data_IF_179074769517
#
_entry.id   IF_179074769517
#
_cell.length_a   1.000
_cell.length_b   1.000
_cell.length_c   1.000
_cell.angle_alpha   90.00
_cell.angle_beta   90.00
_cell.angle_gamma   90.00
#
_symmetry.space_group_name_H-M   'P 1'
#
loop_
_entity.id
_entity.type
_entity.pdbx_description
1 polymer ?
#
# COMPACT_ATOMS: atom_id res chain seq x y z
N UNK A 1 -36.98 -27.76 -9.52
CA UNK A 1 -35.78 -27.66 -8.44
C UNK A 1 -34.29 -27.10 -9.55
N UNK A 2 -33.67 -26.52 -8.78
CA UNK A 2 -32.34 -26.23 -9.24
C UNK A 2 -31.59 -27.33 -9.73
N UNK A 3 -31.05 -27.99 -10.98
CA UNK A 3 -30.39 -29.41 -11.25
C UNK A 3 -28.91 -29.14 -10.47
N UNK A 4 -28.92 -30.26 -9.85
CA UNK A 4 -27.17 -30.60 -8.96
C UNK A 4 -26.21 -30.69 -10.27
N UNK A 5 -25.54 -29.35 -9.81
CA UNK A 5 -24.40 -28.49 -10.56
C UNK A 5 -23.34 -29.86 -10.57
N UNK A 6 -23.13 -30.86 -9.97
CA UNK A 6 -21.83 -31.77 -9.98
C UNK A 6 -22.26 -32.95 -9.96
N UNK A 7 -22.01 -34.10 -10.80
CA UNK A 7 -22.30 -35.21 -11.56
C UNK A 7 -20.95 -35.56 -10.99
N UNK A 8 -20.90 -36.87 -10.21
CA UNK A 8 -20.16 -37.52 -9.46
C UNK A 8 -19.66 -38.73 -10.19
N UNK A 9 -19.47 -38.52 -11.57
CA UNK A 9 -19.09 -39.64 -12.65
C UNK A 9 -18.10 -38.85 -13.72
N UNK A 10 -17.85 -37.48 -14.00
CA UNK A 10 -17.14 -37.53 -15.01
C UNK A 10 -15.68 -37.34 -15.06
N UNK A 11 -14.90 -37.84 -15.39
CA UNK A 11 -13.51 -37.27 -15.35
C UNK A 11 -13.28 -36.79 -16.28
N UNK A 12 -12.41 -35.65 -16.24
CA UNK A 12 -11.41 -35.19 -15.47
C UNK A 12 -12.38 -34.18 -14.58
N UNK A 13 -12.41 -34.42 -12.84
CA UNK A 13 -12.93 -33.31 -12.48
C UNK A 13 -12.18 -31.66 -12.25
N UNK A 14 -12.28 -31.00 -13.76
CA UNK A 14 -11.94 -29.55 -13.21
C UNK A 14 -13.09 -29.15 -14.21
N UNK A 15 -13.82 -28.45 -13.91
CA UNK A 15 -14.60 -27.18 -14.40
C UNK A 15 -13.91 -25.78 -13.93
N UNK A 16 -13.91 -24.75 -15.25
CA UNK A 16 -13.28 -23.65 -14.98
C UNK A 16 -14.32 -22.73 -14.61
N UNK A 17 -14.58 -22.25 -13.39
CA UNK A 17 -15.53 -21.56 -13.02
C UNK A 17 -15.05 -20.31 -13.39
N UNK A 18 -15.73 -19.69 -14.93
CA UNK A 18 -15.80 -18.55 -15.47
C UNK A 18 -16.72 -17.57 -15.28
N UNK A 19 -16.88 -17.20 -13.76
CA UNK A 19 -17.54 -15.75 -13.74
C UNK A 19 -16.27 -15.31 -13.34
N UNK A 20 -15.55 -14.47 -14.28
CA UNK A 20 -14.78 -12.58 -13.65
C UNK A 20 -13.75 -13.08 -12.07
N UNK A 21 -13.73 -13.90 -11.86
CA UNK A 21 -12.46 -14.08 -10.79
C UNK A 21 -10.89 -14.34 -11.74
N UNK A 22 -10.34 -13.35 -12.10
CA UNK A 22 -9.28 -12.91 -12.55
C UNK A 22 -7.95 -14.27 -11.34
N UNK A 23 -8.29 -14.88 -10.55
CA UNK A 23 -7.31 -15.60 -9.58
C UNK A 23 -7.27 -16.82 -9.12
N UNK A 24 -8.51 -17.07 -8.75
CA UNK A 24 -9.26 -18.46 -8.32
C UNK A 24 -9.10 -19.57 -8.75
N UNK A 25 -7.95 -20.64 -8.49
CA UNK A 25 -8.54 -21.64 -9.14
C UNK A 25 -8.77 -22.88 -8.50
N UNK A 26 -9.90 -23.36 -8.40
CA UNK A 26 -10.14 -24.70 -7.56
C UNK A 26 -9.63 -26.13 -8.95
N UNK A 27 -9.00 -27.19 -7.53
CA UNK A 27 -8.47 -28.53 -8.28
C UNK A 27 -8.91 -29.17 -7.31
N UNK A 28 -8.48 -30.43 -7.93
CA UNK A 28 -8.15 -31.98 -6.64
C UNK A 28 -9.47 -32.21 -6.08
N UNK A 29 -10.55 -31.53 -6.51
CA UNK A 29 -12.15 -32.04 -5.90
C UNK A 29 -12.12 -33.47 -5.55
N UNK A 30 -12.07 -34.02 -4.20
CA UNK A 30 -12.06 -35.04 -3.99
C UNK A 30 -13.45 -36.00 -2.76
N UNK A 31 -13.47 -36.53 -2.63
CA UNK A 31 -14.86 -37.51 -1.22
C UNK A 31 -15.75 -36.75 -1.28
N UNK A 32 -16.10 -36.66 -2.39
CA UNK A 32 -17.75 -35.90 -3.04
C UNK A 32 -18.86 -36.69 -2.17
N UNK A 33 -18.72 -37.67 -1.33
CA UNK A 33 -19.91 -38.45 -0.64
C UNK A 33 -19.25 -38.71 0.48
N UNK A 34 -18.29 -38.06 1.41
CA UNK A 34 -18.45 -37.30 2.44
C UNK A 34 -17.44 -35.89 3.05
N UNK A 35 -16.60 -35.69 3.55
CA UNK A 35 -15.88 -34.64 3.71
C UNK A 35 -15.34 -34.35 2.50
N UNK A 36 -15.91 -33.42 1.73
CA UNK A 36 -14.99 -32.88 0.38
C UNK A 36 -13.84 -32.23 0.85
N UNK A 37 -12.95 -32.50 -0.14
CA UNK A 37 -11.76 -31.92 0.08
C UNK A 37 -11.30 -31.65 -1.48
N UNK A 38 -10.95 -29.90 -1.35
CA UNK A 38 -10.35 -29.30 -2.91
C UNK A 38 -9.14 -28.11 -1.97
N UNK A 39 -8.24 -28.65 -3.37
CA UNK A 39 -7.03 -27.64 -3.30
C UNK A 39 -7.42 -26.60 -3.96
N UNK A 40 -7.36 -25.14 -3.37
CA UNK A 40 -7.50 -23.78 -3.58
C UNK A 40 -6.19 -23.14 -3.65
N UNK A 41 -5.96 -22.74 -5.56
CA UNK A 41 -4.99 -22.10 -5.96
C UNK A 41 -5.51 -20.70 -6.14
N UNK A 42 -5.06 -19.28 -5.36
CA UNK A 42 -5.51 -17.90 -5.66
C UNK A 42 -3.91 -17.46 -5.92
N UNK A 43 -3.83 -16.95 -7.81
CA UNK A 43 -2.69 -16.13 -8.05
C UNK A 43 -3.01 -14.90 -7.22
N UNK A 44 -1.96 -14.31 -6.75
CA UNK A 44 -2.24 -13.03 -6.06
C UNK A 44 -2.47 -11.77 -7.10
N UNK A 45 -2.70 -11.07 -7.44
CA UNK A 45 -3.24 -10.20 -8.23
C UNK A 45 -1.65 -9.42 -8.00
N UNK A 46 -1.81 -8.97 -9.64
CA UNK A 46 0.03 -8.50 -9.85
C UNK A 46 0.13 -6.83 -8.77
N UNK A 47 1.09 -7.18 -7.94
CA UNK A 47 1.50 -6.13 -7.10
C UNK A 47 1.50 -4.73 -8.01
N UNK A 48 0.38 -3.54 -7.91
CA UNK A 48 0.51 -2.47 -8.65
C UNK A 48 1.42 -1.49 -7.92
N UNK A 49 2.02 -1.56 -7.03
CA UNK A 49 2.78 -0.96 -6.39
C UNK A 49 4.31 -1.52 -6.20
N UNK A 50 5.07 -0.84 -7.08
CA UNK A 50 6.55 -0.88 -6.95
C UNK A 50 7.15 0.07 -5.73
N UNK A 51 6.98 1.00 -4.89
CA UNK A 51 7.58 1.44 -4.53
C UNK A 51 7.81 0.69 -3.37
N UNK A 52 8.57 0.88 -2.26
CA UNK A 52 8.73 0.37 -0.76
C UNK A 52 7.52 1.31 0.29
N UNK A 53 7.83 0.17 1.25
CA UNK A 53 6.58 0.86 2.10
C UNK A 53 7.66 1.16 3.07
N UNK A 54 6.69 2.55 3.88
CA UNK A 54 6.84 2.83 5.26
C UNK A 54 5.73 2.31 6.10
N UNK A 55 5.95 1.21 7.11
CA UNK A 55 5.00 0.94 8.08
C UNK A 55 5.04 1.09 9.59
N UNK A 56 3.96 1.97 9.70
CA UNK A 56 4.33 2.44 11.41
C UNK A 56 2.54 1.47 11.92
N UNK A 57 3.45 0.88 13.39
CA UNK A 57 2.45 0.13 14.39
C UNK A 57 2.22 1.06 15.21
N UNK A 58 1.13 1.79 15.39
CA UNK A 58 0.65 2.32 16.53
C UNK A 58 -0.38 1.77 17.41
N UNK A 59 0.14 1.13 18.58
CA UNK A 59 -0.57 0.35 19.64
C UNK A 59 -1.31 1.50 20.90
N UNK A 60 -3.00 1.39 21.15
CA UNK A 60 -3.50 1.26 22.39
C UNK A 60 -2.70 0.86 23.35
N UNK A 61 -2.10 1.71 24.29
CA UNK A 61 -1.80 1.33 25.21
C UNK A 61 -2.33 1.52 26.51
N UNK A 62 -3.54 1.92 26.79
CA UNK A 62 -4.00 2.29 27.51
C UNK A 62 -4.89 0.61 28.36
N UNK A 63 -5.65 1.56 29.67
CA UNK A 63 -6.13 0.03 30.51
C UNK A 63 -7.06 -1.08 30.13
N UNK A 64 -7.99 -0.54 28.98
CA UNK A 64 -8.63 -0.96 28.44
C UNK A 64 -8.10 -2.57 27.38
N UNK A 65 -7.06 -2.07 27.12
CA UNK A 65 -6.15 -2.67 25.87
C UNK A 65 -5.39 -3.98 26.42
N UNK A 66 -4.82 -4.36 27.89
CA UNK A 66 -4.74 -4.68 28.03
C UNK A 66 -4.08 -6.66 28.15
N UNK A 67 -5.99 -6.88 27.60
CA UNK A 67 -6.01 -8.28 27.32
C UNK A 67 -5.42 -8.49 25.74
N UNK A 68 -5.83 -7.79 24.97
CA UNK A 68 -5.65 -7.27 23.93
C UNK A 68 -4.24 -7.01 23.47
N UNK A 69 -3.40 -6.73 23.62
CA UNK A 69 -2.32 -6.07 23.80
C UNK A 69 -1.07 -7.11 24.01
N UNK A 70 -1.62 -8.38 24.07
CA UNK A 70 -0.34 -9.66 24.64
C UNK A 70 -0.96 -10.51 23.06
N UNK A 71 -1.60 -10.50 22.56
CA UNK A 71 -3.09 -10.86 21.35
C UNK A 71 -2.16 -10.21 20.38
N UNK A 72 -2.06 -9.17 20.43
CA UNK A 72 -1.65 -8.33 19.07
C UNK A 72 -0.15 -8.26 18.67
N UNK A 73 0.54 -8.29 19.96
CA UNK A 73 1.91 -8.61 20.00
C UNK A 73 2.47 -10.05 19.54
N UNK A 74 1.76 -10.95 19.56
CA UNK A 74 2.27 -12.49 19.74
C UNK A 74 1.73 -12.47 18.16
N UNK A 75 1.47 -11.54 16.85
CA UNK A 75 0.86 -12.01 15.55
C UNK A 75 1.81 -11.08 14.70
N UNK A 76 2.07 -10.16 15.42
CA UNK A 76 3.16 -8.70 14.51
C UNK A 76 4.16 -9.65 13.83
N UNK A 77 4.77 -10.85 13.92
CA UNK A 77 5.73 -11.35 13.49
C UNK A 77 5.79 -12.23 12.12
N UNK A 78 4.37 -12.55 12.04
CA UNK A 78 3.33 -12.97 11.06
C UNK A 78 3.02 -11.85 10.32
N UNK A 79 2.52 -10.79 10.78
CA UNK A 79 2.30 -9.41 9.73
C UNK A 79 3.21 -8.94 9.21
N UNK A 80 4.36 -8.82 10.08
CA UNK A 80 5.71 -8.10 8.41
C UNK A 80 6.47 -9.37 7.97
N UNK A 81 6.10 -10.29 8.12
CA UNK A 81 6.95 -11.54 7.06
C UNK A 81 5.97 -11.14 5.92
N UNK A 82 4.30 -11.46 6.26
CA UNK A 82 3.27 -11.37 4.58
C UNK A 82 3.47 -9.69 4.25
N UNK A 83 3.88 -8.40 4.96
CA UNK A 83 3.99 -7.54 4.15
C UNK A 83 5.45 -7.74 3.94
N UNK A 84 6.47 -7.95 3.91
CA UNK A 84 7.51 -8.07 3.16
C UNK A 84 7.87 -9.28 2.22
N UNK A 85 6.33 -9.83 2.33
CA UNK A 85 6.24 -11.23 0.64
C UNK A 85 5.47 -10.66 0.06
N UNK A 86 4.83 -9.21 0.38
CA UNK A 86 4.14 -8.97 -0.85
C UNK A 86 4.27 -7.67 -1.10
N UNK A 87 5.35 -6.93 -0.32
CA UNK A 87 5.65 -5.64 -1.00
C UNK A 87 7.36 -5.13 -0.62
N UNK A 88 8.08 -4.61 -2.20
CA UNK A 88 9.75 -4.69 -1.86
C UNK A 88 9.64 -3.63 -0.59
N UNK A 89 10.79 -4.27 -0.03
CA UNK A 89 12.13 -4.09 0.65
C UNK A 89 11.30 -2.87 1.94
N UNK A 90 10.13 -3.24 2.74
CA UNK A 90 9.28 -2.07 3.77
C UNK A 90 10.34 -2.06 5.22
N UNK A 91 10.26 -0.86 5.76
CA UNK A 91 10.99 -0.89 6.93
C UNK A 91 9.95 -0.56 8.12
N UNK A 92 9.94 -0.57 9.13
CA UNK A 92 8.67 -0.44 10.21
C UNK A 92 9.16 0.70 11.17
N UNK A 93 8.13 1.26 11.93
CA UNK A 93 8.34 1.62 13.47
C UNK A 93 7.18 1.94 14.41
N UNK A 94 7.75 1.55 15.80
CA UNK A 94 6.71 1.34 16.49
C UNK A 94 6.42 2.54 17.33
N UNK A 95 5.19 2.92 17.72
CA UNK A 95 4.55 4.07 18.50
C UNK A 95 3.17 3.66 19.00
N UNK A 96 3.30 4.44 20.20
CA UNK A 96 1.91 3.99 21.24
C UNK A 96 0.94 5.12 21.40
N UNK A 97 0.01 5.09 22.01
CA UNK A 97 -0.64 6.14 22.61
C UNK A 97 -1.55 5.57 24.06
N UNK A 98 -1.83 6.57 24.87
CA UNK A 98 -3.37 5.83 25.82
C UNK A 98 -4.20 7.70 25.68
N UNK A 99 -3.83 8.63 26.87
CA UNK A 99 -5.13 9.30 26.99
C UNK A 99 -4.20 10.32 27.11
N UNK A 100 -4.62 12.07 27.20
CA UNK A 100 -3.75 13.17 27.24
C UNK A 100 -3.18 13.00 28.92
N UNK A 101 -1.88 13.59 28.52
CA UNK A 101 -1.13 13.95 30.20
C UNK A 101 -2.00 14.53 31.22
N UNK A 102 -3.34 14.46 31.47
CA UNK A 102 -3.97 15.49 32.30
C UNK A 102 -5.52 15.09 32.48
N UNK A 103 -6.46 16.39 33.27
CA UNK A 103 -7.53 15.31 33.68
C UNK A 103 -8.80 16.09 33.33
N UNK A 104 -10.08 15.29 32.42
CA UNK A 104 -10.51 14.55 33.13
C UNK A 104 -10.16 13.26 32.17
N UNK A 105 -9.40 13.18 31.73
CA UNK A 105 -9.46 11.81 30.43
C UNK A 105 -9.02 10.80 30.74
N UNK A 106 -7.33 11.58 30.98
CA UNK A 106 -5.74 11.28 31.69
C UNK A 106 -5.56 11.51 33.10
N UNK A 107 -4.11 11.20 32.66
CA UNK A 107 -3.52 11.70 34.26
C UNK A 107 -2.29 11.86 33.81
N UNK A 108 -1.20 12.45 34.91
CA UNK A 108 -0.03 13.48 34.31
C UNK A 108 1.22 11.97 33.99
N UNK A 109 0.55 10.73 34.21
CA UNK A 109 1.71 9.72 33.58
C UNK A 109 1.16 9.27 32.37
N UNK A 110 -0.05 9.40 31.94
CA UNK A 110 -0.45 9.13 30.31
C UNK A 110 0.53 9.90 29.23
N UNK A 111 0.05 9.87 28.40
CA UNK A 111 1.14 10.61 27.04
C UNK A 111 -0.24 9.93 25.86
N UNK A 112 -0.34 11.17 24.74
CA UNK A 112 -1.38 11.11 23.44
C UNK A 112 -0.36 10.50 22.49
N UNK A 113 0.56 10.46 22.89
CA UNK A 113 1.50 10.15 21.40
C UNK A 113 2.97 9.84 21.85
N UNK A 114 3.88 8.34 21.90
CA UNK A 114 4.63 8.13 22.24
C UNK A 114 6.12 6.91 21.16
N UNK A 115 6.76 7.77 20.42
CA UNK A 115 7.26 6.90 19.69
C UNK A 115 8.79 6.32 20.33
N UNK A 116 8.41 4.88 20.25
CA UNK A 116 8.79 3.63 20.55
C UNK A 116 10.51 3.74 19.71
N UNK A 117 10.24 3.01 18.51
CA UNK A 117 11.13 2.93 17.57
C UNK A 117 10.82 3.85 16.58
N UNK A 118 11.59 4.63 15.98
CA UNK A 118 11.72 5.22 14.51
C UNK A 118 12.16 4.31 13.59
N UNK A 119 11.45 4.56 12.34
CA UNK A 119 11.58 3.70 11.40
C UNK A 119 13.06 2.83 11.32
N UNK A 120 13.01 1.77 10.95
CA UNK A 120 13.90 1.07 10.85
C UNK A 120 13.78 -0.23 9.90
N UNK A 121 14.97 -0.63 9.11
CA UNK A 121 15.18 -2.16 8.71
C UNK A 121 15.33 -3.26 9.61
N UNK A 122 16.12 -3.02 10.68
CA UNK A 122 15.86 -4.00 11.85
C UNK A 122 14.61 -4.84 12.71
N UNK A 123 14.73 -6.00 12.00
CA UNK A 123 13.42 -6.26 12.34
C UNK A 123 13.33 -7.34 13.90
N UNK A 124 14.24 -7.31 14.02
CA UNK A 124 14.77 -7.51 15.82
C UNK A 124 14.76 -6.39 16.80
N UNK A 125 14.79 -5.30 16.56
CA UNK A 125 14.77 -3.86 17.31
C UNK A 125 13.38 -3.73 17.27
N UNK A 126 12.71 -4.28 16.19
CA UNK A 126 10.89 -3.91 15.86
C UNK A 126 10.44 -4.78 17.00
N UNK A 127 10.90 -6.62 16.83
CA UNK A 127 10.35 -7.30 17.36
C UNK A 127 10.52 -7.01 19.17
N UNK A 128 11.70 -6.55 19.45
CA UNK A 128 11.41 -5.97 20.94
C UNK A 128 11.35 -4.91 21.43
N UNK A 129 11.00 -3.98 20.27
CA UNK A 129 10.22 -2.77 20.63
C UNK A 129 8.69 -2.82 21.15
N UNK A 130 8.08 -3.90 20.38
CA UNK A 130 6.80 -4.30 20.30
C UNK A 130 6.59 -5.23 22.06
N UNK A 131 7.48 -6.00 21.92
CA UNK A 131 7.61 -6.43 23.05
C UNK A 131 8.21 -5.93 24.47
N UNK A 132 7.98 -4.67 24.13
CA UNK A 132 8.25 -4.32 25.39
C UNK A 132 6.96 -3.16 25.35
N UNK A 133 5.99 -3.32 25.04
CA UNK A 133 4.78 -2.66 24.81
C UNK A 133 3.62 -3.08 26.21
N UNK A 134 3.25 -2.42 26.96
CA UNK A 134 2.56 -2.62 28.15
C UNK A 134 1.12 -1.62 28.31
N UNK A 135 0.16 -2.43 28.60
CA UNK A 135 -0.94 -1.61 28.56
C UNK A 135 -1.22 -1.23 29.82
N UNK A 136 -1.69 0.24 30.23
CA UNK A 136 -1.97 0.77 31.62
C UNK A 136 -2.52 2.38 31.12
N UNK A 137 -3.26 2.88 32.67
CA UNK A 137 -3.32 4.23 32.08
C UNK A 137 -4.70 4.74 31.52
N UNK A 138 -4.45 5.52 31.10
CA UNK A 138 -6.14 6.04 30.58
C UNK A 138 -6.82 6.63 31.84
N UNK A 139 -8.38 7.20 31.86
CA UNK A 139 -9.25 7.38 32.99
C UNK A 139 -10.62 7.52 32.52
N UNK A 140 -10.74 7.72 31.36
CA UNK A 140 -12.52 7.03 30.96
C UNK A 140 -12.18 6.58 29.17
N UNK A 141 -13.39 6.55 28.63
CA UNK A 141 -13.54 5.17 27.82
C UNK A 141 -12.26 5.30 26.13
N UNK A 142 -12.98 7.22 25.68
CA UNK A 142 -11.95 7.85 24.34
C UNK A 142 -10.78 7.80 24.87
N UNK A 143 -9.73 7.26 23.84
CA UNK A 143 -8.64 7.41 23.80
C UNK A 143 -7.60 8.90 23.21
N UNK A 144 -6.93 8.70 23.49
CA UNK A 144 -5.80 10.20 22.16
C UNK A 144 -5.73 9.71 20.87
N UNK A 145 -6.06 8.27 20.09
CA UNK A 145 -6.27 8.59 18.58
C UNK A 145 -6.03 9.18 17.63
N UNK A 146 -7.03 10.13 17.40
CA UNK A 146 -6.47 11.84 16.53
C UNK A 146 -5.30 12.28 17.02
N UNK A 147 -4.80 12.47 18.19
CA UNK A 147 -3.77 13.35 18.38
C UNK A 147 -2.54 12.35 18.21
N UNK A 148 -2.78 11.05 18.37
CA UNK A 148 -1.70 10.20 18.01
C UNK A 148 -1.33 10.30 16.62
N UNK A 149 -1.78 10.05 15.89
CA UNK A 149 -1.88 10.25 14.02
C UNK A 149 -1.91 11.48 13.30
N UNK A 150 -2.53 12.75 13.73
CA UNK A 150 -1.64 13.74 13.96
C UNK A 150 -0.52 14.24 14.20
N UNK A 151 -0.07 13.98 15.44
CA UNK A 151 1.39 13.97 15.57
C UNK A 151 2.66 13.23 14.79
N UNK A 152 2.11 11.79 14.58
CA UNK A 152 2.39 10.62 13.49
C UNK A 152 2.64 11.28 11.99
N UNK A 153 1.63 12.66 11.50
CA UNK A 153 1.91 12.67 10.50
C UNK A 153 2.62 13.93 10.40
N UNK A 154 2.73 15.10 11.58
CA UNK A 154 3.37 16.49 11.07
C UNK A 154 4.42 16.35 12.16
N UNK A 155 4.88 15.52 13.02
CA UNK A 155 5.84 15.52 14.08
C UNK A 155 5.72 16.35 15.08
N UNK A 156 4.47 17.35 15.11
CA UNK A 156 4.39 18.27 16.05
C UNK A 156 4.24 17.31 17.59
N UNK A 157 4.58 18.20 18.49
CA UNK A 157 3.57 17.91 20.02
C UNK A 157 2.47 19.05 20.05
N UNK A 158 2.19 18.77 21.22
CA UNK A 158 1.24 19.05 21.97
C UNK A 158 1.25 20.13 22.96
N UNK A 159 1.19 21.69 22.20
CA UNK A 159 1.08 22.54 23.42
C UNK A 159 0.43 23.63 23.23
N UNK A 160 -0.16 23.05 24.84
CA UNK A 160 -1.37 23.70 25.29
C UNK A 160 -1.48 25.25 25.43
N UNK A 161 -0.55 26.10 25.64
CA UNK A 161 -0.51 27.77 26.00
C UNK A 161 -0.03 28.65 24.87
N UNK A 162 0.62 27.55 23.74
CA UNK A 162 1.14 28.00 22.84
C UNK A 162 2.69 28.79 23.31
N UNK A 163 3.25 28.42 24.08
CA UNK A 163 4.53 29.50 24.58
C UNK A 163 5.65 28.34 23.91
N UNK A 164 5.67 27.50 23.26
CA UNK A 164 6.78 26.87 22.85
C UNK A 164 7.88 26.35 23.90
N UNK A 165 7.14 25.62 25.29
CA UNK A 165 7.65 25.05 26.08
C UNK A 165 6.72 23.61 26.03
N UNK A 166 7.40 22.29 26.65
CA UNK A 166 6.19 21.36 26.11
C UNK A 166 6.62 20.24 27.75
N UNK A 167 6.70 21.58 28.94
CA UNK A 167 6.86 21.30 29.91
C UNK A 167 5.50 21.30 31.14
N UNK A 168 4.65 21.58 30.17
CA UNK A 168 3.63 22.11 31.54
C UNK A 168 2.92 20.77 31.52
N UNK A 169 1.56 20.57 32.32
CA UNK A 169 0.67 20.10 32.65
C UNK A 169 -0.06 19.65 31.48
N UNK A 170 -0.18 18.22 30.51
CA UNK A 170 -1.10 18.12 29.23
C UNK A 170 -0.60 17.97 28.15
N UNK A 171 0.87 18.66 28.16
CA UNK A 171 1.58 19.19 27.04
C UNK A 171 2.74 17.83 26.64
N UNK A 172 2.85 17.49 25.35
CA UNK A 172 3.80 16.92 24.90
C UNK A 172 4.77 17.02 23.77
N UNK A 173 6.05 16.85 24.04
CA UNK A 173 6.99 16.88 23.50
C UNK A 173 7.33 16.46 22.06
N UNK A 174 7.70 17.30 20.82
CA UNK A 174 7.55 17.19 19.45
C UNK A 174 8.74 15.35 19.40
N UNK A 175 7.87 14.56 19.06
CA UNK A 175 8.52 13.22 18.20
C UNK A 175 8.55 13.05 17.00
N UNK A 176 9.05 13.60 16.07
CA UNK A 176 8.60 13.27 14.15
C UNK A 176 9.33 12.16 14.28
N UNK A 177 8.91 11.53 13.57
CA UNK A 177 9.06 10.12 12.82
C UNK A 177 10.03 10.29 11.61
N UNK A 178 11.08 9.73 11.13
CA UNK A 178 11.65 9.40 9.93
C UNK A 178 10.99 9.17 8.50
N UNK A 179 9.82 9.53 7.74
CA UNK A 179 9.32 9.20 6.84
C UNK A 179 9.93 9.74 5.66
N UNK A 180 9.86 8.62 4.53
CA UNK A 180 10.47 8.63 3.41
C UNK A 180 9.92 9.22 2.62
N UNK A 181 9.65 10.52 1.80
CA UNK A 181 9.06 10.86 0.90
C UNK A 181 9.12 10.26 -0.58
N UNK A 182 9.78 8.99 -0.54
CA UNK A 182 9.97 8.12 -1.61
C UNK A 182 9.37 6.82 -1.47
N UNK A 183 8.54 6.47 -0.49
CA UNK A 183 7.94 5.32 0.52
C UNK A 183 6.53 5.46 0.55
N UNK A 184 6.01 4.59 0.39
CA UNK A 184 4.39 4.34 0.60
C UNK A 184 4.02 4.60 1.94
N UNK A 185 3.46 5.18 2.20
CA UNK A 185 3.11 5.43 3.88
C UNK A 185 2.20 4.49 4.37
N UNK A 186 2.27 3.70 5.49
CA UNK A 186 1.20 2.82 6.08
C UNK A 186 1.07 2.83 7.71
N UNK A 187 -0.47 3.40 7.85
CA UNK A 187 -0.46 3.51 9.34
C UNK A 187 -1.47 2.11 9.82
N UNK A 188 -1.12 1.02 10.84
CA UNK A 188 -1.79 0.30 10.95
C UNK A 188 -2.19 1.00 12.94
N UNK A 189 -3.00 1.16 13.09
CA UNK A 189 -3.66 1.42 14.28
C UNK A 189 -4.56 0.25 15.20
N UNK A 190 -3.82 0.16 16.15
CA UNK A 190 -5.09 -0.68 17.25
C UNK A 190 -5.17 -0.16 18.04
N UNK A 191 -6.42 -0.47 18.39
CA UNK A 191 -7.06 0.09 19.00
C UNK A 191 -8.84 -1.05 19.66
N UNK A 192 -9.08 -0.62 21.08
CA UNK A 192 -10.52 -1.23 21.13
C UNK A 192 -10.99 -0.29 21.24
N UNK A 193 -11.13 0.72 21.54
CA UNK A 193 -12.01 2.16 22.36
C UNK A 193 -12.34 3.48 21.28
N UNK A 194 -12.95 4.16 22.07
CA UNK A 194 -13.82 5.34 21.12
C UNK A 194 -12.62 6.78 21.08
N UNK A 195 -12.43 7.72 20.28
CA UNK A 195 -11.53 8.47 19.95
C UNK A 195 -11.90 9.92 21.08
N UNK A 196 -11.28 10.53 21.44
CA UNK A 196 -10.95 11.69 21.95
C UNK A 196 -11.36 12.29 20.41
N UNK A 197 -12.18 14.02 20.55
CA UNK A 197 -12.11 14.45 19.69
C UNK A 197 -12.52 16.13 20.37
N UNK A 198 -11.00 16.87 19.94
CA UNK A 198 -11.04 18.17 20.59
C UNK A 198 -11.75 18.99 19.71
N UNK A 199 -12.32 19.08 18.45
CA UNK A 199 -13.41 19.66 18.07
C UNK A 199 -14.72 19.48 18.85
N UNK A 200 -15.04 18.40 19.49
CA UNK A 200 -16.48 18.39 20.23
C UNK A 200 -16.05 18.31 21.53
N UNK A 201 -15.09 18.22 22.06
CA UNK A 201 -14.86 18.01 23.62
C UNK A 201 -14.04 19.67 24.00
N UNK A 202 -14.47 20.28 25.26
CA UNK A 202 -13.43 21.56 25.44
C UNK A 202 -12.73 21.42 26.62
N UNK A 203 -11.13 19.89 25.97
CA UNK A 203 -10.42 19.17 26.88
C UNK A 203 -9.73 18.29 25.66
N UNK A 204 -7.82 19.03 25.77
CA UNK A 204 -7.50 19.32 26.90
C UNK A 204 -7.02 20.52 27.40
N UNK A 205 -7.74 21.31 26.49
CA UNK A 205 -9.19 22.62 26.99
C UNK A 205 -8.85 24.06 25.97
N UNK A 206 -9.42 24.68 25.63
CA UNK A 206 -9.58 26.25 25.70
C UNK A 206 -9.09 26.63 24.02
N UNK A 207 -9.87 26.26 23.24
CA UNK A 207 -9.90 26.76 21.76
C UNK A 207 -8.25 26.04 21.21
N UNK A 208 -8.59 24.61 20.74
CA UNK A 208 -7.93 24.23 19.43
C UNK A 208 -6.34 24.20 19.12
N UNK A 209 -5.80 23.43 20.58
CA UNK A 209 -4.93 23.36 20.34
C UNK A 209 -4.43 21.62 20.07
N UNK A 210 -5.41 20.48 20.82
CA UNK A 210 -5.27 19.53 20.61
C UNK A 210 -5.81 18.99 18.85
N UNK A 211 -5.61 18.08 18.72
CA UNK A 211 -5.86 17.74 17.02
C UNK A 211 -6.74 16.91 17.17
N UNK A 212 -7.93 17.03 17.07
CA UNK A 212 -9.40 16.69 17.02
C UNK A 212 -9.63 16.06 15.38
N UNK A 213 -10.78 15.96 14.99
CA UNK A 213 -11.10 14.91 13.55
C UNK A 213 -10.88 16.28 12.30
N UNK A 214 -11.14 17.35 12.48
CA UNK A 214 -11.22 18.74 11.33
C UNK A 214 -9.64 18.59 11.46
N UNK A 215 -8.93 18.52 12.44
CA UNK A 215 -6.95 18.44 11.76
C UNK A 215 -6.45 17.64 11.44
N UNK A 216 -6.90 16.17 11.64
CA UNK A 216 -6.64 15.32 11.37
C UNK A 216 -6.89 15.25 10.03
N UNK A 217 -8.15 15.16 9.37
CA UNK A 217 -8.75 15.08 8.03
C UNK A 217 -7.85 16.37 7.02
N UNK A 218 -7.69 17.52 7.46
CA UNK A 218 -6.91 18.31 7.16
C UNK A 218 -5.63 17.70 6.37
N UNK A 219 -4.89 17.86 7.64
CA UNK A 219 -3.63 17.01 7.27
C UNK A 219 -3.67 15.44 6.46
N UNK A 220 -4.55 14.89 6.32
CA UNK A 220 -4.78 13.76 5.65
C UNK A 220 -4.94 14.42 3.94
N UNK A 221 -6.08 15.30 3.97
CA UNK A 221 -6.17 16.58 2.45
C UNK A 221 -4.88 17.08 1.58
N UNK A 222 -4.15 17.50 2.80
CA UNK A 222 -2.27 17.72 2.40
C UNK A 222 -1.45 17.39 3.19
N UNK A 223 -0.92 16.80 3.21
CA UNK A 223 0.09 16.21 4.11
C UNK A 223 1.42 17.02 3.80
N UNK A 224 2.10 17.63 5.13
CA UNK A 224 2.76 18.63 5.34
C UNK A 224 3.99 18.03 5.76
N UNK A 225 4.39 17.04 6.42
CA UNK A 225 5.80 16.18 6.38
C UNK A 225 5.97 14.82 5.24
N UNK A 226 4.59 14.34 4.82
CA UNK A 226 4.77 13.19 4.12
C UNK A 226 4.26 13.53 2.25
N UNK A 227 4.95 12.56 1.54
CA UNK A 227 4.50 13.27 0.29
C UNK A 227 3.31 12.62 -0.14
N UNK A 228 3.00 12.11 0.44
CA UNK A 228 1.21 11.69 0.28
C UNK A 228 0.51 10.82 1.80
N UNK A 229 -0.53 11.03 2.00
CA UNK A 229 -1.86 10.70 2.95
C UNK A 229 -1.29 9.34 3.52
N UNK A 230 -1.02 9.04 4.75
CA UNK A 230 -1.04 7.47 4.46
C UNK A 230 -2.87 6.86 4.65
N UNK A 231 -2.35 5.44 4.25
CA UNK A 231 -3.39 4.84 4.37
C UNK A 231 -3.46 4.37 5.78
N UNK A 232 -4.29 4.44 6.68
CA UNK A 232 -4.99 4.00 7.43
C UNK A 232 -5.77 3.26 7.85
N UNK A 233 -5.14 1.86 8.20
CA UNK A 233 -6.07 0.63 8.86
C UNK A 233 -6.00 0.62 10.60
N UNK A 234 -7.70 0.78 11.14
CA UNK A 234 -7.85 0.46 12.44
C UNK A 234 -7.96 -0.95 12.75
N UNK A 235 -7.41 -1.69 13.26
CA UNK A 235 -7.51 -2.89 13.53
C UNK A 235 -8.24 -2.97 15.03
N UNK A 236 -9.45 -3.39 15.36
CA UNK A 236 -10.43 -3.40 16.26
C UNK A 236 -9.78 -4.85 16.54
N UNK A 237 -9.88 -5.30 17.90
CA UNK A 237 -9.51 -6.65 18.48
C UNK A 237 -10.86 -7.05 18.69
N UNK A 238 -11.71 -6.63 19.09
CA UNK A 238 -13.05 -7.16 18.78
C UNK A 238 -13.85 -8.17 18.61
N UNK A 239 -14.33 -9.47 19.49
CA UNK A 239 -14.69 -10.87 18.76
C UNK A 239 -15.81 -10.80 17.71
N UNK A 240 -16.76 -9.38 17.38
CA UNK A 240 -17.91 -9.45 16.80
C UNK A 240 -17.98 -8.25 16.08
N UNK A 241 -18.53 -8.39 14.69
CA UNK A 241 -18.67 -7.29 13.88
C UNK A 241 -19.97 -6.19 14.58
N UNK A 242 -20.27 -5.06 14.84
CA UNK A 242 -21.48 -5.03 15.31
C UNK A 242 -23.03 -5.48 15.19
N UNK A 243 -23.08 -5.82 15.83
CA UNK A 243 -24.65 -6.36 15.71
C UNK A 243 -26.07 -5.13 15.47
N UNK A 244 -26.28 -5.13 14.47
CA UNK A 244 -27.22 -4.00 13.89
C UNK A 244 -28.05 -4.20 14.70
N UNK A 245 -28.90 -5.05 15.74
CA UNK A 245 -30.07 -5.55 16.08
C UNK A 245 -30.42 -5.07 17.55
N UNK A 246 -30.63 -4.20 18.28
CA UNK A 246 -31.70 -3.76 19.53
C UNK A 246 -30.75 -3.94 20.87
N UNK A 247 -30.46 -3.23 21.78
CA UNK A 247 -31.37 -2.59 22.67
C UNK A 247 -30.29 -3.48 24.28
N UNK A 248 -30.59 -2.34 25.12
CA UNK A 248 -31.25 -2.29 26.59
C UNK A 248 -29.71 -2.93 27.58
N UNK A 249 -28.69 -1.93 28.05
CA UNK A 249 -28.37 -1.79 29.16
C UNK A 249 -28.21 -2.75 30.39
N UNK A 250 -26.83 -3.01 30.72
CA UNK A 250 -26.22 -3.52 32.07
C UNK A 250 -25.27 -4.54 32.10
N UNK A 251 -24.03 -2.97 32.68
CA UNK A 251 -22.57 -3.21 32.83
C UNK A 251 -21.83 -4.21 33.13
N UNK A 252 -20.54 -4.68 33.31
CA UNK A 252 -19.67 -3.88 33.92
C UNK A 252 -17.92 -4.52 33.23
N UNK A 253 -17.88 -4.14 32.01
CA UNK A 253 -16.85 -4.59 31.79
C UNK A 253 -16.63 -4.08 29.89
N UNK A 254 -17.22 -2.86 29.46
CA UNK A 254 -16.25 -2.94 28.04
C UNK A 254 -16.95 -3.46 26.90
N UNK A 255 -17.35 -4.44 27.53
CA UNK A 255 -17.55 -5.51 26.26
C UNK A 255 -19.09 -6.35 25.83
N UNK A 256 -20.27 -5.62 27.11
CA UNK A 256 -21.18 -6.10 27.22
C UNK A 256 -22.04 -6.10 25.85
N UNK A 257 -21.85 -5.45 24.55
CA UNK A 257 -22.48 -5.96 23.32
C UNK A 257 -24.13 -5.25 23.91
N UNK A 258 -24.11 -4.55 24.24
CA UNK A 258 -25.22 -3.19 24.41
C UNK A 258 -25.28 -2.42 23.29
N UNK A 259 -25.88 -2.36 22.32
CA UNK A 259 -26.27 -1.11 21.33
C UNK A 259 -25.56 -0.04 21.56
N UNK A 260 -24.75 1.04 21.23
CA UNK A 260 -24.61 2.31 21.83
C UNK A 260 -22.66 2.71 22.23
N UNK A 261 -22.00 1.28 22.28
CA UNK A 261 -20.57 2.15 22.55
C UNK A 261 -19.70 1.45 21.74
N UNK A 262 -20.28 0.28 21.10
CA UNK A 262 -19.26 0.46 19.51
C UNK A 262 -19.41 0.76 18.48
N UNK A 263 -20.62 1.82 18.44
CA UNK A 263 -20.80 2.55 17.19
C UNK A 263 -19.93 3.81 17.41
N UNK A 264 -19.45 4.54 18.26
CA UNK A 264 -18.60 5.66 17.57
C UNK A 264 -16.91 4.81 17.44
N UNK A 265 -16.64 4.20 18.32
CA UNK A 265 -15.02 3.77 17.38
C UNK A 265 -15.11 3.07 15.59
N UNK A 266 -16.31 2.16 15.39
CA UNK A 266 -17.04 1.76 14.31
C UNK A 266 -16.71 3.38 13.53
N UNK A 267 -17.61 3.98 13.66
CA UNK A 267 -17.99 5.16 12.49
C UNK A 267 -16.62 6.33 12.78
N UNK A 268 -16.31 6.52 13.58
CA UNK A 268 -14.66 7.21 13.93
C UNK A 268 -13.83 6.86 12.64
N UNK A 269 -13.69 5.65 13.02
CA UNK A 269 -12.54 4.46 12.30
C UNK A 269 -12.94 4.10 10.99
N UNK A 270 -14.40 4.14 10.44
CA UNK A 270 -14.74 4.00 9.14
C UNK A 270 -14.30 5.19 8.39
N UNK A 271 -14.61 6.34 8.98
CA UNK A 271 -14.53 7.84 8.85
C UNK A 271 -13.17 8.00 8.61
N UNK A 272 -12.13 7.86 9.26
CA UNK A 272 -10.62 7.92 9.43
C UNK A 272 -9.97 6.93 7.77
N UNK A 273 -10.49 5.55 7.93
CA UNK A 273 -10.46 5.05 6.50
C UNK A 273 -10.84 5.42 5.22
N UNK A 274 -12.07 5.81 5.10
CA UNK A 274 -12.51 6.73 4.14
C UNK A 274 -11.42 7.64 3.17
N UNK A 275 -11.29 8.36 4.33
CA UNK A 275 -10.58 9.66 4.78
C UNK A 275 -9.12 9.60 3.59
N UNK A 276 -8.57 7.83 4.37
CA UNK A 276 -7.02 7.94 4.24
C UNK A 276 -6.87 6.89 3.06
N UNK A 277 -8.07 6.45 2.50
CA UNK A 277 -8.00 5.38 1.56
C UNK A 277 -7.53 3.53 2.36
N UNK A 278 -7.44 3.70 3.56
CA UNK A 278 -7.18 2.69 4.73
C UNK A 278 -8.96 1.41 4.95
N UNK A 279 -9.11 1.15 6.14
CA UNK A 279 -9.94 0.18 6.57
C UNK A 279 -10.05 -0.21 7.95
N UNK A 280 -11.44 -0.22 8.41
CA UNK A 280 -11.88 -1.08 9.83
C UNK A 280 -11.65 -2.31 9.78
N UNK A 281 -10.48 -2.84 10.17
CA UNK A 281 -10.84 -4.65 10.41
C UNK A 281 -11.13 -4.64 11.77
N UNK A 282 -11.99 -5.98 11.22
CA UNK A 282 -12.30 -6.96 13.01
C UNK A 282 -11.19 -7.71 13.19
N UNK A 283 -10.38 -7.29 13.61
CA UNK A 283 -9.12 -8.66 13.45
C UNK A 283 -9.10 -9.84 14.70
N UNK A 284 -9.89 -9.67 15.92
CA UNK A 284 -9.97 -10.75 16.50
C UNK A 284 -8.95 -11.18 17.42
N UNK A 285 -9.09 -12.15 18.13
CA UNK A 285 -8.17 -12.36 19.56
C UNK A 285 -7.44 -13.53 19.20
N UNK A 286 -7.53 -13.95 17.94
CA UNK A 286 -6.46 -15.11 17.22
C UNK A 286 -5.80 -15.02 15.98
N UNK A 287 -4.64 -15.71 15.86
CA UNK A 287 -3.96 -15.95 14.67
C UNK A 287 -4.47 -16.17 13.33
N UNK A 288 -5.84 -16.82 13.55
CA UNK A 288 -6.41 -16.86 11.96
C UNK A 288 -6.85 -15.66 12.07
N UNK A 289 -7.86 -15.32 12.53
CA UNK A 289 -8.75 -14.28 12.18
C UNK A 289 -8.00 -13.12 12.11
N UNK A 290 -7.07 -12.97 12.78
CA UNK A 290 -6.22 -11.12 12.58
C UNK A 290 -5.13 -11.86 11.21
N UNK A 291 -4.70 -12.78 10.67
CA UNK A 291 -3.84 -12.60 9.59
C UNK A 291 -5.28 -12.56 8.06
N UNK A 292 -6.00 -12.76 8.57
CA UNK A 292 -7.12 -12.59 7.58
C UNK A 292 -7.36 -10.77 7.84
N UNK A 293 -7.60 -10.47 8.77
CA UNK A 293 -7.87 -9.30 8.65
C UNK A 293 -6.38 -7.91 7.98
N UNK A 294 -5.53 -8.82 8.26
CA UNK A 294 -4.01 -8.17 7.79
C UNK A 294 -4.25 -8.65 6.38
N UNK A 295 -4.20 -9.27 5.44
CA UNK A 295 -4.48 -9.62 4.11
C UNK A 295 -5.36 -8.72 3.31
N UNK A 296 -6.92 -8.60 4.15
CA UNK A 296 -7.71 -7.56 3.64
C UNK A 296 -7.31 -6.20 3.55
N UNK A 297 -6.62 -6.12 4.78
CA UNK A 297 -5.55 -4.85 4.74
C UNK A 297 -4.58 -4.47 3.73
N UNK A 298 -4.11 -6.01 2.78
CA UNK A 298 -2.72 -5.37 2.10
C UNK A 298 -3.69 -5.52 0.66
N UNK A 299 -4.82 -6.41 0.51
CA UNK A 299 -5.96 -6.22 -0.95
C UNK A 299 -5.83 -4.52 -0.93
N UNK A 300 -6.56 -3.85 0.44
CA UNK A 300 -6.98 -2.25 -0.40
C UNK A 300 -5.84 -1.55 -0.22
N UNK A 301 -4.95 -1.91 0.71
CA UNK A 301 -3.26 -1.16 0.00
C UNK A 301 -3.14 -1.54 -1.48
N UNK A 302 -3.38 -2.57 -1.85
CA UNK A 302 -3.13 -3.07 -3.51
C UNK A 302 -3.99 -2.37 -4.56
N UNK A 303 -5.27 -2.31 -4.19
CA UNK A 303 -6.81 -1.96 -4.94
C UNK A 303 -6.55 -0.03 -4.62
N UNK A 304 -5.92 0.18 -4.13
CA UNK A 304 -6.49 2.03 -3.97
C UNK A 304 -4.77 2.37 -4.04
N UNK A 305 -3.80 1.82 -4.42
CA UNK A 305 -2.74 3.07 -4.85
C UNK A 305 -2.98 3.61 -5.99
N UNK A 306 -2.24 5.08 -6.17
CA UNK A 306 -2.45 5.83 -7.24
C UNK A 306 -1.34 5.22 -8.29
N UNK A 307 -1.43 5.31 -9.33
CA UNK A 307 -0.44 4.27 -10.59
C UNK A 307 0.65 4.71 -10.19
N UNK A 308 1.81 4.46 -9.80
CA UNK A 308 2.86 5.03 -10.27
C UNK A 308 3.79 4.81 -11.62
N UNK A 309 5.13 5.88 -11.60
CA UNK A 309 5.43 5.32 -12.95
C UNK A 309 6.88 6.10 -12.63
N UNK A 310 7.23 6.41 -13.81
CA UNK A 310 8.42 7.43 -13.83
C UNK A 310 7.86 8.92 -13.79
N UNK A 311 9.18 9.91 -13.17
CA UNK A 311 9.40 11.00 -12.42
C UNK A 311 10.70 11.70 -13.57
N UNK A 312 10.39 12.21 -14.80
CA UNK A 312 11.75 12.68 -16.05
C UNK A 312 11.76 13.98 -15.57
N UNK A 313 12.96 14.42 -15.83
CA UNK A 313 13.43 15.71 -15.31
C UNK A 313 14.14 16.15 -17.10
N UNK A 314 14.31 17.55 -17.61
CA UNK A 314 15.06 17.71 -18.89
C UNK A 314 16.22 17.94 -18.61
N UNK A 315 17.08 17.67 -17.32
CA UNK A 315 18.18 17.30 -16.51
C UNK A 315 18.94 15.82 -17.65
N UNK A 316 17.82 14.62 -17.50
CA UNK A 316 18.23 13.70 -17.58
C UNK A 316 17.81 12.71 -16.56
N UNK A 317 18.08 13.51 -15.19
CA UNK A 317 17.36 12.50 -13.72
C UNK A 317 16.19 11.92 -14.05
N UNK A 318 16.02 10.86 -13.21
CA UNK A 318 15.12 10.04 -13.40
C UNK A 318 14.84 9.46 -11.99
N UNK A 319 13.39 8.98 -11.66
CA UNK A 319 13.17 8.86 -10.47
C UNK A 319 12.16 7.95 -11.13
N UNK A 320 11.96 6.30 -10.71
CA UNK A 320 11.28 5.84 -11.06
C UNK A 320 10.11 5.69 -9.40
N UNK A 321 9.07 4.56 -9.68
CA UNK A 321 8.07 4.17 -8.77
C UNK A 321 7.62 5.72 -7.59
N UNK A 322 7.22 7.07 -8.73
CA UNK A 322 6.83 7.96 -8.25
C UNK A 322 5.16 8.22 -8.35
N UNK A 323 4.60 8.36 -7.99
CA UNK A 323 2.71 9.17 -8.53
C UNK A 323 2.95 10.14 -9.02
N UNK A 324 1.89 10.24 -9.96
CA UNK A 324 1.55 11.62 -10.58
C UNK A 324 1.78 12.59 -10.04
N UNK A 325 1.40 12.84 -8.77
CA UNK A 325 0.98 13.82 -7.87
C UNK A 325 2.05 14.13 -7.04
N UNK A 326 3.71 13.49 -7.20
CA UNK A 326 4.10 13.51 -6.52
C UNK A 326 5.50 14.26 -7.22
N UNK A 327 5.52 13.43 -8.53
CA UNK A 327 6.25 14.06 -9.95
C UNK A 327 5.86 15.66 -10.34
N UNK A 328 4.46 15.78 -10.62
CA UNK A 328 3.87 16.96 -11.17
C UNK A 328 3.93 18.02 -10.06
N UNK A 329 3.28 17.55 -8.63
CA UNK A 329 3.68 18.67 -7.48
C UNK A 329 4.81 19.22 -6.95
N UNK A 330 5.72 17.60 -6.32
CA UNK A 330 6.28 17.82 -5.57
C UNK A 330 7.79 18.26 -6.38
N UNK A 331 8.52 17.07 -7.51
CA UNK A 331 9.36 17.16 -7.59
C UNK A 331 9.44 18.02 -9.11
N UNK A 332 8.41 18.42 -10.05
CA UNK A 332 8.42 19.58 -10.59
C UNK A 332 8.97 18.79 -12.12
N UNK A 333 8.64 17.46 -12.03
CA UNK A 333 9.05 16.79 -13.57
C UNK A 333 7.85 16.56 -14.55
N UNK A 334 7.99 15.48 -15.34
CA UNK A 334 7.08 14.86 -16.27
C UNK A 334 6.72 13.63 -15.52
N UNK A 335 5.67 13.35 -15.42
CA UNK A 335 5.19 11.54 -15.03
C UNK A 335 5.19 11.25 -16.43
N UNK A 336 5.26 9.80 -16.32
CA UNK A 336 4.85 8.75 -17.51
C UNK A 336 4.28 7.89 -16.65
N UNK A 337 2.90 7.29 -17.22
CA UNK A 337 2.61 6.13 -16.50
C UNK A 337 3.28 4.81 -17.30
N UNK A 338 4.07 4.81 -17.88
CA UNK A 338 5.34 3.43 -18.08
C UNK A 338 5.80 3.19 -16.89
N UNK A 339 5.88 1.95 -17.00
CA UNK A 339 6.74 1.26 -15.71
C UNK A 339 8.31 0.93 -16.29
N UNK A 340 8.82 2.38 -16.85
CA UNK A 340 9.86 2.07 -17.33
C UNK A 340 10.96 2.13 -16.08
N UNK A 341 12.29 1.79 -16.83
CA UNK A 341 13.48 1.47 -16.27
C UNK A 341 14.48 2.57 -16.38
N UNK A 342 14.48 3.58 -15.22
CA UNK A 342 15.50 4.36 -15.36
C UNK A 342 16.84 4.24 -15.37
N UNK A 343 17.44 2.84 -15.20
CA UNK A 343 18.91 2.40 -15.98
C UNK A 343 18.70 1.88 -17.18
N UNK A 344 17.50 1.94 -18.38
CA UNK A 344 17.68 1.49 -19.40
C UNK A 344 17.89 2.92 -20.41
N UNK A 345 19.05 3.10 -20.55
CA UNK A 345 19.58 3.97 -21.34
C UNK A 345 20.51 3.70 -22.61
N UNK A 346 19.53 3.21 -23.91
CA UNK A 346 20.12 2.04 -25.21
C UNK A 346 21.11 3.15 -25.22
N UNK A 347 21.52 4.05 -25.60
CA UNK A 347 22.16 5.34 -26.42
C UNK A 347 23.44 6.07 -26.10
N UNK A 348 23.01 5.38 -24.46
CA UNK A 348 24.29 6.17 -23.21
C UNK A 348 24.30 7.77 -23.56
N UNK A 349 22.89 8.25 -23.89
CA UNK A 349 23.30 9.27 -23.30
C UNK A 349 22.88 10.10 -22.44
N UNK A 350 22.62 9.14 -21.09
CA UNK A 350 22.52 9.63 -19.66
C UNK A 350 21.34 10.26 -19.33
N UNK A 351 20.33 9.92 -20.30
CA UNK A 351 18.78 10.24 -20.26
C UNK A 351 18.17 8.54 -20.74
N UNK A 352 17.20 8.04 -18.96
CA UNK A 352 16.73 6.97 -19.77
C UNK A 352 15.72 6.53 -21.14
N UNK A 353 15.90 5.95 -21.37
CA UNK A 353 14.64 5.49 -22.85
C UNK A 353 13.18 5.74 -22.58
N UNK A 354 12.72 5.64 -21.49
CA UNK A 354 11.50 5.96 -21.40
C UNK A 354 11.14 7.49 -20.53
N UNK A 355 12.62 8.55 -20.15
CA UNK A 355 12.26 9.84 -20.39
C UNK A 355 12.93 10.58 -21.21
N UNK A 356 13.51 9.93 -22.39
CA UNK A 356 13.38 10.22 -23.81
C UNK A 356 12.04 10.28 -24.38
N UNK A 357 11.51 9.56 -24.76
CA UNK A 357 9.74 8.81 -24.76
C UNK A 357 8.50 10.10 -23.87
N UNK A 358 8.97 10.44 -23.14
CA UNK A 358 8.44 10.98 -22.00
C UNK A 358 8.22 12.74 -22.48
N UNK A 359 10.10 12.84 -22.43
CA UNK A 359 9.61 14.17 -22.83
C UNK A 359 9.84 14.70 -24.20
N UNK A 360 9.26 13.55 -25.06
CA UNK A 360 9.28 13.82 -26.32
C UNK A 360 10.85 14.05 -27.14
N UNK A 361 11.67 13.46 -26.81
CA UNK A 361 12.98 13.91 -27.51
C UNK A 361 13.06 12.70 -28.00
N UNK A 362 12.67 11.61 -28.10
CA UNK A 362 12.70 10.23 -29.50
C UNK A 362 11.15 9.78 -29.88
N UNK A 363 11.05 9.64 -30.76
CA UNK A 363 9.82 8.78 -31.18
C UNK A 363 9.86 7.02 -30.27
N UNK A 364 8.52 6.27 -30.15
CA UNK A 364 8.29 5.55 -29.95
C UNK A 364 7.03 4.90 -30.33
N UNK A 365 7.15 4.86 -31.83
CA UNK A 365 5.67 4.04 -32.95
C UNK A 365 4.82 3.11 -32.26
N UNK A 366 5.79 2.16 -31.86
CA UNK A 366 5.05 0.92 -31.01
C UNK A 366 4.54 0.87 -30.03
N UNK A 367 4.98 1.95 -29.00
CA UNK A 367 4.67 2.00 -27.66
C UNK A 367 5.31 0.93 -26.57
N UNK A 368 6.36 0.43 -27.02
CA UNK A 368 6.54 -1.11 -26.24
C UNK A 368 8.01 -0.17 -25.32
N UNK A 369 8.35 0.95 -25.33
CA UNK A 369 8.88 1.39 -23.86
C UNK A 369 10.48 1.73 -24.32
N UNK A 370 10.55 1.49 -25.63
CA UNK A 370 11.86 1.50 -26.11
C UNK A 370 12.05 2.74 -27.47
N UNK A 371 12.95 3.45 -27.80
CA UNK A 371 12.92 4.32 -28.28
C UNK A 371 12.96 3.70 -29.84
N UNK A 372 12.29 4.12 -30.81
CA UNK A 372 12.27 3.57 -32.11
C UNK A 372 14.06 3.53 -33.03
N UNK A 373 14.61 4.45 -32.22
CA UNK A 373 16.41 4.42 -32.77
C UNK A 373 17.03 3.28 -31.96
N UNK A 374 16.51 2.95 -31.07
CA UNK A 374 17.18 1.50 -30.40
C UNK A 374 16.61 0.19 -30.74
N UNK A 375 15.40 0.49 -31.10
CA UNK A 375 15.22 -0.81 -32.08
C UNK A 375 15.13 -0.87 -33.30
N UNK A 376 16.27 -2.04 -33.49
CA UNK A 376 16.84 -2.60 -35.17
C UNK A 376 15.94 -3.23 -35.70
N UNK A 377 14.79 -2.86 -36.09
CA UNK A 377 13.75 -4.75 -36.64
C UNK A 377 14.12 -4.51 -37.94
N UNK A 378 14.83 -3.82 -38.90
CA UNK A 378 15.24 -4.10 -39.82
C UNK A 378 16.92 -5.07 -40.07
N UNK A 379 17.42 -4.81 -38.60
CA UNK A 379 19.18 -5.90 -38.28
C UNK A 379 18.75 -7.21 -38.50
N UNK A 380 18.05 -7.89 -39.75
CA UNK A 380 17.53 -9.65 -39.32
C UNK A 380 18.68 -10.23 -39.36
N UNK A 381 20.41 -9.80 -39.62
CA UNK A 381 21.51 -10.43 -39.48
C UNK A 381 22.20 -10.06 -38.24
N UNK A 382 22.03 -9.09 -37.37
CA UNK A 382 22.41 -8.66 -36.15
C UNK A 382 24.04 -8.29 -36.06
N UNK A 383 23.82 -7.64 -37.34
CA UNK A 383 25.35 -7.01 -37.19
C UNK A 383 25.67 -5.18 -36.74
N UNK A 384 24.17 -4.88 -36.26
CA UNK A 384 24.06 -3.26 -35.71
C UNK A 384 23.72 -2.31 -37.03
N UNK A 385 23.72 -2.74 -38.31
CA UNK A 385 23.26 -2.26 -39.82
C UNK A 385 22.19 -2.29 -40.33
N UNK A 386 21.15 -2.01 -40.47
CA UNK A 386 20.42 -2.14 -41.33
C UNK A 386 20.66 -1.65 -42.84
N UNK A 387 21.24 -2.39 -43.59
CA UNK A 387 21.93 -2.13 -44.98
C UNK A 387 21.82 -3.54 -46.09
N UNK A 388 22.10 -2.95 -46.98
CA UNK A 388 22.12 -3.85 -48.07
C UNK A 388 22.18 -5.40 -47.86
N UNK A 389 22.56 -5.71 -47.30
CA UNK A 389 22.91 -7.09 -46.37
C UNK A 389 21.38 -7.68 -45.57
N UNK A 390 20.96 -6.96 -44.66
CA UNK A 390 19.68 -6.96 -44.59
C UNK A 390 18.48 -6.96 -45.52
N UNK A 391 18.39 -6.20 -46.44
CA UNK A 391 18.09 -6.30 -47.32
C UNK A 391 17.83 -7.46 -48.62
N UNK A 392 18.95 -8.06 -48.64
CA UNK A 392 18.98 -9.36 -49.38
C UNK A 392 18.89 -10.44 -48.31
N UNK A 393 19.39 -10.60 -47.39
CA UNK A 393 18.70 -11.25 -46.68
C UNK A 393 16.83 -11.30 -46.38
N UNK A 394 16.20 -10.27 -46.43
CA UNK A 394 14.43 -10.62 -47.04
C UNK A 394 14.32 -11.00 -48.19
N UNK A 395 15.11 -10.58 -48.99
CA UNK A 395 14.94 -11.16 -50.42
C UNK A 395 15.29 -12.72 -50.57
N UNK A 396 15.96 -13.07 -49.85
CA UNK A 396 16.41 -14.83 -49.40
C UNK A 396 15.21 -15.91 -49.17
N UNK A 397 14.51 -14.76 -48.51
CA UNK A 397 13.34 -15.74 -47.81
C UNK A 397 12.39 -15.66 -48.31
N UNK A 398 12.15 -14.78 -49.03
CA UNK A 398 10.66 -13.62 -50.00
C UNK A 398 9.47 -15.18 -50.00
N UNK A 399 8.28 -14.87 -49.37
CA UNK A 399 7.44 -15.40 -49.37
C UNK A 399 7.40 -16.91 -48.47
N UNK A 400 8.22 -16.95 -47.61
CA UNK A 400 8.62 -18.06 -46.97
C UNK A 400 7.55 -17.49 -45.84
N UNK A 401 6.49 -18.77 -44.93
CA UNK A 401 6.01 -19.26 -44.19
C UNK A 401 6.50 -20.21 -43.11
N UNK A 402 7.43 -20.64 -43.00
CA UNK A 402 7.91 -21.88 -41.76
C UNK A 402 9.49 -21.41 -41.57
N UNK A 403 9.80 -21.49 -40.16
CA UNK A 403 11.51 -21.35 -40.07
C UNK A 403 12.06 -20.42 -40.65
N UNK A 404 11.49 -19.03 -40.88
CA UNK A 404 11.48 -17.71 -41.21
C UNK A 404 11.09 -16.26 -40.60
N UNK A 405 10.48 -17.14 -39.39
CA UNK A 405 9.84 -15.67 -38.52
C UNK A 405 11.06 -14.33 -38.11
N UNK A 406 12.51 -14.71 -38.66
CA UNK A 406 13.23 -13.30 -38.20
C UNK A 406 13.87 -12.62 -39.34
N UNK A 407 12.92 -12.71 -40.26
CA UNK A 407 12.92 -11.69 -41.27
C UNK A 407 11.55 -11.17 -41.49
N UNK A 408 10.24 -11.64 -40.70
CA UNK A 408 9.34 -11.05 -40.69
C UNK A 408 9.42 -9.86 -39.74
N UNK A 409 9.07 -9.06 -40.44
CA UNK A 409 9.72 -7.35 -39.71
C UNK A 409 8.59 -6.71 -39.16
N UNK A 410 7.23 -6.95 -39.83
CA UNK A 410 5.67 -6.24 -39.39
C UNK A 410 4.86 -7.19 -38.32
N UNK A 411 5.25 -8.22 -37.97
CA UNK A 411 4.88 -9.99 -37.73
C UNK A 411 4.02 -10.03 -38.02
N UNK A 412 3.63 -9.95 -39.02
CA UNK A 412 2.25 -10.34 -40.38
C UNK A 412 1.99 -11.84 -41.16
N UNK A 413 3.14 -12.83 -40.57
CA UNK A 413 3.39 -13.79 -40.80
C UNK A 413 3.79 -14.08 -42.30
N UNK A 414 3.86 -13.36 -43.38
CA UNK A 414 4.23 -13.39 -44.68
C UNK A 414 5.14 -12.74 -44.64
N UNK A 415 6.19 -13.10 -45.23
CA UNK A 415 7.17 -12.02 -45.67
C UNK A 415 7.55 -11.77 -47.24
N UNK A 416 7.17 -10.66 -47.27
CA UNK A 416 6.82 -9.63 -48.62
C UNK A 416 7.36 -7.91 -48.63
N UNK A 417 6.56 -7.51 -49.73
CA UNK A 417 7.11 -6.06 -49.96
C UNK A 417 6.87 -5.23 -48.61
N UNK A 418 6.55 -5.42 -47.54
CA UNK A 418 5.64 -4.67 -46.07
C UNK A 418 7.04 -4.78 -45.32
N UNK A 419 7.20 -5.69 -45.23
CA UNK A 419 8.75 -5.96 -44.21
C UNK A 419 9.87 -5.12 -45.31
N UNK A 420 9.83 -5.75 -46.52
CA UNK A 420 11.26 -5.14 -47.12
C UNK A 420 10.84 -3.36 -46.98
N UNK A 421 10.18 -2.68 -47.11
CA UNK A 421 9.65 -1.26 -47.27
C UNK A 421 10.09 -0.83 -45.37
N UNK A 422 9.96 -1.82 -44.40
CA UNK A 422 10.78 -1.28 -42.88
C UNK A 422 12.05 -1.22 -43.13
N UNK A 423 12.64 -2.32 -44.17
CA UNK A 423 14.22 -2.26 -44.27
C UNK A 423 14.96 -0.92 -44.45
N UNK A 424 14.04 -0.26 -45.55
CA UNK A 424 14.09 1.03 -46.53
C UNK A 424 14.11 2.00 -44.46
N UNK A 425 12.72 2.34 -44.55
CA UNK A 425 12.38 3.34 -43.08
C UNK A 425 13.78 3.01 -42.27
N UNK A 426 14.14 1.55 -41.99
CA UNK A 426 14.98 1.80 -40.47
C UNK A 426 16.72 1.46 -41.38
N UNK A 427 17.23 2.17 -42.51
CA UNK A 427 17.89 1.71 -43.25
C UNK A 427 19.34 2.99 -42.88
N UNK A 428 20.63 1.89 -41.93
CA UNK A 428 21.44 2.95 -41.37
C UNK A 428 22.22 2.10 -39.91
N UNK A 429 23.15 2.84 -39.35
CA UNK A 429 24.02 2.05 -38.63
C UNK A 429 22.80 2.44 -37.21
N UNK A 430 22.50 1.16 -36.68
CA UNK A 430 22.07 0.96 -35.20
C UNK A 430 23.31 1.48 -34.32
N UNK A 431 22.90 2.29 -33.71
CA UNK A 431 24.06 2.21 -31.98
C UNK A 431 23.08 1.56 -31.01
N UNK A 432 23.71 0.61 -29.97
CA UNK A 432 23.23 -0.04 -29.13
C UNK A 432 22.34 1.46 -28.49
#
# INVERSE_FOLDING_TARGET
GPANLFDPTTFPNSRPYSNIDTGVKLSNVSNCGSTMTIDLSVNPLPITEPRPLDVLFVFDTSGSYWDDLPNMQAQMSSVMTEIAASFPNPRYAVANFKDFPIAPAGNGSDYAWMVDLDFTFNSVAVANSLAALTASGGADLPESQYEAIYQAMTGAGLDLNNDGDYLDLGEIAPQPLSWDATRAPIIFLMTDADFHDADLEDYPTGAGEAAGRMALLAELAAPTTMAEAPRIFTLNAAWNRPSITSGAWGGTDGHDGTPGDDDALHMQATELAAASGGKLIYAGDNTVEFLRGIREALEVVQDGMPEVGLCCFTTGECVAAISEELCLFQLGGVWSSENGDCNKDCNDNGISDSCEITLGITPDADGNGIPDSCECPGDINNDLKVNVDDLLGIIEVWGCEFECSFADINPDGVIDINDLLLIFDHWGSCRP
#
